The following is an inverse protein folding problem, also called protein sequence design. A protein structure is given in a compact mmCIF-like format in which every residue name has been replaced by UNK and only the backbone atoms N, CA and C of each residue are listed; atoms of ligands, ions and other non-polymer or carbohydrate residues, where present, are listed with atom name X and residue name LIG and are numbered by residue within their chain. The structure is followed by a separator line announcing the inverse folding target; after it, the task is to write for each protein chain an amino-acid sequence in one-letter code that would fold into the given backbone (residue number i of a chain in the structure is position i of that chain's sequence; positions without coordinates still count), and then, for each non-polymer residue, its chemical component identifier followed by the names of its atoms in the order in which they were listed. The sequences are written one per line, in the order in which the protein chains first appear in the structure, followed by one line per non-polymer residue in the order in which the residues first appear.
data_IF_658579023668
#
_entry.id   IF_658579023668
#
_cell.length_a   1.000
_cell.length_b   1.000
_cell.length_c   1.000
_cell.angle_alpha   90.00
_cell.angle_beta   90.00
_cell.angle_gamma   90.00
#
_symmetry.space_group_name_H-M   'P 1'
#
loop_
_entity.id
_entity.type
_entity.pdbx_description
1 polymer ?
#
# COMPACT_ATOMS: atom_id res chain seq x y z
N UNK A 1 -18.32 -32.05 -2.03
CA UNK A 1 -17.84 -30.88 -2.49
C UNK A 1 -17.75 -29.45 -1.64
N UNK A 2 -16.77 -29.17 -0.96
CA UNK A 2 -16.60 -27.87 -0.34
C UNK A 2 -14.98 -27.45 -0.74
N UNK A 3 -15.31 -26.27 -1.00
CA UNK A 3 -14.18 -25.34 -1.65
C UNK A 3 -14.22 -23.80 -1.37
N UNK A 4 -15.11 -23.33 -0.59
CA UNK A 4 -15.46 -22.20 -0.11
C UNK A 4 -14.39 -21.68 0.74
N UNK A 5 -13.78 -22.17 1.25
CA UNK A 5 -12.52 -21.64 2.16
C UNK A 5 -11.66 -20.99 1.96
N UNK A 6 -11.16 -22.22 0.86
CA UNK A 6 -9.97 -21.31 -0.17
C UNK A 6 -9.45 -20.35 -0.94
N UNK A 7 -10.78 -19.95 -1.49
CA UNK A 7 -10.88 -18.26 -1.97
C UNK A 7 -11.20 -17.41 -1.17
N UNK A 8 -11.35 -17.22 -0.03
CA UNK A 8 -11.40 -16.43 0.61
C UNK A 8 -10.36 -16.32 1.32
N UNK A 9 -9.31 -17.19 1.58
CA UNK A 9 -7.92 -17.13 2.24
C UNK A 9 -6.90 -16.21 1.19
N UNK A 10 -6.78 -16.88 -0.03
CA UNK A 10 -6.61 -16.40 -1.29
C UNK A 10 -6.65 -14.77 -1.65
N UNK A 11 -8.08 -14.32 -1.34
CA UNK A 11 -8.33 -12.95 -1.62
C UNK A 11 -8.11 -12.19 -0.51
N UNK A 12 -7.93 -12.82 0.96
CA UNK A 12 -7.25 -12.01 1.89
C UNK A 12 -6.00 -12.24 1.57
N UNK A 13 -4.81 -12.58 1.35
CA UNK A 13 -3.43 -12.55 0.99
C UNK A 13 -3.39 -11.57 -0.27
N UNK A 14 -4.11 -11.52 -1.59
CA UNK A 14 -3.93 -10.79 -2.40
C UNK A 14 -4.38 -9.51 -1.25
N UNK A 15 -5.27 -9.00 -1.02
CA UNK A 15 -5.63 -7.70 -0.12
C UNK A 15 -4.30 -7.30 0.30
N UNK A 16 -3.37 -8.29 1.60
CA UNK A 16 -2.91 -7.93 1.99
C UNK A 16 -1.03 -7.53 1.23
N UNK A 17 -0.97 -8.33 0.35
CA UNK A 17 -0.41 -7.97 -0.69
C UNK A 17 -0.37 -6.45 -1.36
N UNK A 18 -1.38 -6.45 -2.15
CA UNK A 18 -1.38 -5.05 -2.19
C UNK A 18 -1.62 -3.81 -1.16
N UNK A 19 -1.61 -3.90 -0.38
CA UNK A 19 -2.03 -3.06 1.54
C UNK A 19 -0.35 -3.04 1.36
N UNK A 20 0.76 -3.86 0.92
CA UNK A 20 2.40 -3.90 1.37
C UNK A 20 2.56 -3.35 -0.38
N UNK A 21 1.91 -3.45 -1.08
CA UNK A 21 2.78 -2.64 -2.79
C UNK A 21 2.49 -1.05 -1.93
N UNK A 22 1.19 -0.72 -1.96
CA UNK A 22 0.59 1.02 -1.45
C UNK A 22 1.52 1.34 -0.84
N UNK A 23 1.94 0.88 0.47
CA UNK A 23 3.10 1.35 1.41
C UNK A 23 4.46 1.25 0.68
N UNK A 24 4.80 0.30 0.33
CA UNK A 24 6.66 0.75 -0.62
C UNK A 24 6.04 1.88 -1.60
N UNK A 25 5.00 2.04 -3.02
CA UNK A 25 4.85 3.39 -3.18
C UNK A 25 5.00 4.50 -2.59
N UNK A 26 4.40 4.40 -1.32
CA UNK A 26 4.42 5.37 -0.62
C UNK A 26 6.00 5.76 -0.41
N UNK A 27 6.52 5.00 0.03
CA UNK A 27 8.40 4.93 0.55
C UNK A 27 8.85 5.94 -0.88
N UNK A 28 8.86 4.39 -2.02
CA UNK A 28 9.62 4.74 -3.21
C UNK A 28 9.22 6.66 -3.65
N UNK A 29 7.97 7.05 -3.26
CA UNK A 29 7.77 8.17 -3.60
C UNK A 29 8.85 9.28 -2.82
N UNK A 30 8.54 9.37 -1.55
CA UNK A 30 9.48 10.06 -0.52
C UNK A 30 10.78 9.82 -1.11
N UNK A 31 11.10 8.75 -1.41
CA UNK A 31 12.69 8.79 -2.22
C UNK A 31 12.91 9.33 -3.21
N UNK A 32 11.88 9.33 -4.48
CA UNK A 32 12.03 10.09 -5.07
C UNK A 32 12.02 11.38 -5.29
N UNK A 33 10.99 11.87 -3.88
CA UNK A 33 11.57 13.35 -3.80
C UNK A 33 12.46 13.90 -3.47
N UNK A 34 12.95 13.13 -2.60
CA UNK A 34 14.67 13.37 -2.42
C UNK A 34 15.83 13.47 -2.88
N UNK A 35 15.62 12.81 -4.35
CA UNK A 35 16.58 12.51 -5.69
C UNK A 35 15.97 13.47 -6.45
N UNK A 36 14.62 13.99 -6.42
CA UNK A 36 14.48 15.25 -7.27
C UNK A 36 15.53 16.12 -7.76
N UNK A 37 16.65 16.08 -6.66
CA UNK A 37 18.09 17.50 -7.04
C UNK A 37 17.26 18.86 -7.73
N UNK A 38 15.92 19.65 -7.44
CA UNK A 38 15.87 20.46 -8.04
C UNK A 38 15.00 20.53 -9.31
N UNK A 39 14.42 19.02 -10.26
CA UNK A 39 13.66 19.17 -10.70
C UNK A 39 12.17 19.43 -10.65
N UNK A 40 11.73 20.46 -10.45
CA UNK A 40 10.30 20.79 -10.32
C UNK A 40 9.32 19.53 -10.75
N UNK A 41 9.98 19.30 -11.98
CA UNK A 41 8.90 18.35 -12.69
C UNK A 41 8.69 16.63 -11.99
N UNK A 42 10.07 16.56 -11.95
CA UNK A 42 10.07 15.33 -11.00
C UNK A 42 9.81 15.26 -9.25
N UNK A 43 9.73 16.49 -8.85
CA UNK A 43 9.30 17.07 -7.64
C UNK A 43 7.55 16.73 -7.76
N UNK A 44 7.34 17.27 -8.54
CA UNK A 44 5.61 16.94 -8.58
C UNK A 44 5.21 16.09 -9.00
N UNK A 45 5.90 15.19 -9.63
CA UNK A 45 5.86 13.96 -9.93
C UNK A 45 5.15 12.88 -8.92
N UNK A 46 6.62 12.76 -8.19
CA UNK A 46 6.74 12.25 -6.79
C UNK A 46 5.65 12.39 -5.82
N UNK A 47 5.28 14.11 -5.88
CA UNK A 47 4.12 14.24 -4.96
C UNK A 47 2.25 13.87 -5.52
N UNK A 48 2.29 13.43 -6.60
CA UNK A 48 1.49 13.20 -6.95
C UNK A 48 1.42 11.83 -6.99
N UNK A 49 2.52 10.82 -7.71
CA UNK A 49 2.51 9.45 -6.90
C UNK A 49 2.01 8.93 -5.75
N UNK A 50 2.94 9.59 -4.80
CA UNK A 50 2.90 9.49 -2.88
C UNK A 50 1.09 9.48 -3.26
N UNK A 51 0.63 10.49 -3.15
CA UNK A 51 -1.15 10.97 -3.13
C UNK A 51 -1.72 10.32 -3.83
N UNK A 52 -1.55 9.44 -4.94
CA UNK A 52 -1.97 8.04 -5.56
C UNK A 52 -2.08 7.08 -4.24
N UNK A 53 -0.37 6.45 -4.10
CA UNK A 53 -0.36 5.63 -3.15
C UNK A 53 -1.29 5.42 -1.87
N UNK A 54 -1.40 6.69 -1.43
CA UNK A 54 -1.75 6.92 -0.11
C UNK A 54 -3.60 6.70 -0.28
N UNK A 55 -3.92 7.08 -1.23
CA UNK A 55 -5.68 7.18 -1.59
C UNK A 55 -5.60 5.73 -2.02
N UNK A 56 -5.34 4.65 -2.62
CA UNK A 56 -5.01 3.34 -3.00
C UNK A 56 -5.37 2.94 -1.43
N UNK A 57 -4.03 2.87 -0.72
CA UNK A 57 -3.82 2.27 0.69
C UNK A 57 -5.28 2.12 1.62
N UNK A 58 -5.32 3.61 1.27
CA UNK A 58 -6.87 4.14 2.38
C UNK A 58 -8.09 2.91 1.89
N UNK A 59 -8.04 3.39 0.33
CA UNK A 59 -9.52 1.99 -0.13
C UNK A 59 -8.74 0.76 0.56
N UNK A 60 -7.85 0.56 0.07
CA UNK A 60 -7.47 -1.10 1.05
C UNK A 60 -7.85 -1.45 2.49
N UNK A 61 -7.55 -0.25 3.05
CA UNK A 61 -7.58 -0.47 4.44
C UNK A 61 -9.30 -0.44 4.49
N UNK A 62 -10.02 0.40 4.03
CA UNK A 62 -11.53 0.43 4.37
C UNK A 62 -11.77 -0.80 3.96
N UNK A 63 -11.61 -1.43 2.82
CA UNK A 63 -11.95 -2.93 2.33
C UNK A 63 -11.45 -4.30 3.29
N UNK A 64 -10.12 -3.81 4.03
CA UNK A 64 -9.55 -4.77 5.09
C UNK A 64 -10.65 -4.64 6.06
N UNK A 65 -10.87 -3.53 6.32
CA UNK A 65 -11.80 -2.85 7.82
C UNK A 65 -13.05 -3.83 7.66
N UNK A 66 -14.13 -4.15 6.30
CA UNK A 66 -15.39 -4.66 5.74
C UNK A 66 -15.04 -6.11 6.09
N UNK A 67 -13.88 -6.84 5.59
CA UNK A 67 -13.36 -8.34 5.93
C UNK A 67 -13.27 -8.68 7.06
N UNK A 68 -13.59 -7.58 8.35
CA UNK A 68 -12.70 -7.99 9.46
C UNK A 68 -11.17 -7.88 9.67
N UNK A 69 -10.88 -7.75 9.09
CA UNK A 69 -8.85 -7.53 9.22
C UNK A 69 -8.16 -6.51 9.98
N UNK A 70 -7.82 -7.10 11.28
CA UNK A 70 -7.24 -5.86 11.86
C UNK A 70 -6.09 -5.87 11.81
N UNK A 71 -5.41 -4.85 10.75
CA UNK A 71 -4.19 -4.89 10.28
C UNK A 71 -3.25 -3.56 11.17
N UNK A 72 -2.29 -4.24 11.91
CA UNK A 72 -1.81 -3.02 12.46
C UNK A 72 -0.67 -2.37 11.26
N UNK A 73 -0.85 -1.29 11.12
CA UNK A 73 -0.03 -0.17 10.43
C UNK A 73 1.22 0.05 10.45
N UNK A 74 1.71 -0.24 11.89
CA UNK A 74 3.14 -0.38 12.25
C UNK A 74 3.88 -1.55 11.86
N UNK A 75 2.69 -2.75 11.75
CA UNK A 75 3.72 -4.03 11.52
C UNK A 75 3.68 -3.61 9.98
N UNK A 76 3.18 -3.84 9.41
CA UNK A 76 3.18 -3.15 8.06
C UNK A 76 4.33 -2.31 7.56
N UNK A 77 4.47 -1.55 7.81
CA UNK A 77 5.64 -0.45 7.63
C UNK A 77 7.13 -0.67 8.18
N UNK A 78 6.58 -1.52 9.08
CA UNK A 78 8.30 -1.95 9.79
C UNK A 78 8.76 -3.24 8.55
N UNK A 79 7.75 -3.83 7.72
CA UNK A 79 8.48 -5.62 7.07
C UNK A 79 8.69 -4.69 5.60
N UNK A 80 8.08 -3.57 5.61
CA UNK A 80 8.57 -2.59 4.09
C UNK A 80 10.29 -1.98 4.38
N UNK A 81 9.99 -1.11 5.55
CA UNK A 81 11.25 -0.35 5.84
C UNK A 81 12.70 -1.54 6.63
N UNK A 82 12.91 -2.62 6.38
CA UNK A 82 13.20 -3.47 7.05
C UNK A 82 15.03 -3.60 5.72
#
# INVERSE_FOLDING_TARGET
MTQTSDTNHENLEALIAEIEKACLEMYLSERAFQWAQNDPEAVDLAIIRKQAAVEHFDFLIKQAKKTGLKLDKNQLINKILK
#
